data_IF_373063979829
#
_entry.id   IF_373063979829
#
_cell.length_a   1.000
_cell.length_b   1.000
_cell.length_c   1.000
_cell.angle_alpha   90.00
_cell.angle_beta   90.00
_cell.angle_gamma   90.00
#
_symmetry.space_group_name_H-M   'P 1'
#
loop_
_entity.id
_entity.type
_entity.pdbx_description
1 polymer ?
#
# COMPACT_ATOMS: atom_id res chain seq x y z
N UNK A 1 -6.89 4.77 7.81
CA UNK A 1 -5.47 4.12 7.80
C UNK A 1 -4.55 4.70 8.38
N UNK A 2 -3.63 3.92 8.63
CA UNK A 2 -2.59 5.01 9.29
C UNK A 2 -1.14 4.27 9.06
N UNK A 3 0.11 5.28 9.73
CA UNK A 3 1.57 5.11 8.88
C UNK A 3 1.39 4.69 9.90
N UNK A 4 2.43 3.09 10.20
CA UNK A 4 2.77 2.29 11.26
C UNK A 4 4.48 1.99 10.94
N UNK A 5 4.90 1.94 11.98
CA UNK A 5 6.32 2.16 12.07
C UNK A 5 6.58 0.32 12.93
N UNK A 6 7.33 -0.05 12.32
CA UNK A 6 7.57 -1.69 12.74
C UNK A 6 9.11 -2.21 13.01
N UNK A 7 9.48 -2.29 14.14
CA UNK A 7 10.36 -2.74 14.47
C UNK A 7 10.84 -4.05 14.46
N UNK A 8 11.52 -4.29 13.31
CA UNK A 8 12.43 -5.58 13.26
C UNK A 8 13.88 -6.06 13.85
N UNK A 9 13.67 -6.84 15.18
CA UNK A 9 15.18 -6.93 15.32
C UNK A 9 15.86 -8.05 14.00
N UNK A 10 16.60 -7.51 13.47
CA UNK A 10 18.02 -8.61 12.48
C UNK A 10 19.22 -9.06 12.96
N UNK A 11 20.12 -9.62 12.61
CA UNK A 11 21.46 -10.04 12.80
C UNK A 11 22.29 -8.58 12.84
N UNK A 12 21.79 -7.46 12.49
CA UNK A 12 22.88 -6.92 12.49
C UNK A 12 22.22 -5.38 13.25
N UNK A 13 21.81 -5.75 14.01
CA UNK A 13 20.28 -4.81 15.28
C UNK A 13 19.36 -4.42 14.87
N UNK A 14 18.24 -4.01 15.21
CA UNK A 14 16.99 -2.93 15.04
C UNK A 14 17.12 -2.64 14.22
N UNK A 15 16.27 -2.66 13.02
CA UNK A 15 15.70 -1.80 12.24
C UNK A 15 13.90 -1.33 11.93
N UNK A 16 13.78 0.25 11.86
CA UNK A 16 12.47 0.53 11.73
C UNK A 16 12.10 0.57 10.12
N UNK A 17 10.91 -0.18 10.23
CA UNK A 17 9.99 -0.16 9.29
C UNK A 17 8.63 0.33 8.53
N UNK A 18 8.94 1.07 7.99
CA UNK A 18 6.99 2.01 7.87
C UNK A 18 6.44 1.52 6.97
N UNK A 19 5.09 0.90 6.97
CA UNK A 19 3.95 0.58 6.55
C UNK A 19 2.75 1.60 6.49
N UNK A 20 1.91 1.28 5.47
CA UNK A 20 0.24 2.08 5.38
C UNK A 20 -0.62 0.67 6.03
N UNK A 21 -1.40 1.21 6.68
CA UNK A 21 -2.15 0.01 7.01
C UNK A 21 -3.57 0.72 7.61
N UNK A 22 -4.59 -0.35 7.76
CA UNK A 22 -6.14 -0.04 7.79
C UNK A 22 -6.65 -1.34 8.82
N UNK A 23 -7.07 -1.08 10.13
CA UNK A 23 -7.82 -1.71 11.22
C UNK A 23 -9.40 -2.45 10.53
N UNK A 24 -9.46 -3.76 10.69
CA UNK A 24 -10.66 -4.29 9.69
C UNK A 24 -11.22 -5.18 11.01
N UNK A 25 -13.09 -4.80 11.69
CA UNK A 25 -13.49 -5.80 12.23
C UNK A 25 -13.73 -7.21 11.86
N UNK A 26 -13.46 -8.21 12.03
CA UNK A 26 -14.02 -9.47 11.83
C UNK A 26 -14.66 -10.25 12.58
N UNK A 27 -16.03 -10.08 12.48
CA UNK A 27 -17.20 -10.57 13.71
C UNK A 27 -16.97 -12.35 13.54
N UNK A 28 -16.26 -12.88 12.33
CA UNK A 28 -16.66 -14.04 12.48
C UNK A 28 -15.67 -15.04 13.80
N UNK A 29 -15.01 -14.30 14.21
CA UNK A 29 -13.83 -14.70 15.54
C UNK A 29 -14.94 -14.94 16.82
N UNK A 30 -14.97 -15.84 17.81
CA UNK A 30 -15.64 -15.67 18.78
C UNK A 30 -15.14 -14.51 19.76
N UNK A 31 -15.82 -13.34 19.92
CA UNK A 31 -15.81 -11.91 20.53
C UNK A 31 -15.65 -10.41 19.47
N UNK A 32 -15.83 -11.09 18.16
CA UNK A 32 -15.43 -9.97 17.18
C UNK A 32 -13.76 -9.22 17.59
N UNK A 33 -12.71 -9.03 16.52
CA UNK A 33 -11.58 -8.83 17.17
C UNK A 33 -10.89 -8.22 15.49
N UNK A 34 -10.69 -6.64 15.91
CA UNK A 34 -10.25 -5.60 14.99
C UNK A 34 -8.79 -6.14 14.53
N UNK A 35 -8.78 -6.77 13.18
CA UNK A 35 -7.34 -7.50 12.24
C UNK A 35 -6.43 -5.74 11.53
N UNK A 36 -5.51 -6.43 11.89
CA UNK A 36 -4.42 -5.48 10.91
C UNK A 36 -4.59 -5.49 9.73
N UNK A 37 -4.61 -4.70 8.70
CA UNK A 37 -4.28 -5.35 6.71
C UNK A 37 -3.33 -4.52 6.23
N UNK A 38 -2.24 -4.79 6.09
CA UNK A 38 -1.11 -3.80 5.62
C UNK A 38 -1.45 -3.33 3.81
N UNK A 39 -1.66 -2.48 3.44
CA UNK A 39 -2.17 -2.19 2.59
C UNK A 39 -0.77 -1.43 1.69
N UNK A 40 0.45 -1.24 2.35
CA UNK A 40 1.78 -0.84 1.32
C UNK A 40 3.03 -1.21 2.10
N UNK A 41 3.93 -1.70 1.68
CA UNK A 41 5.22 -1.80 2.59
C UNK A 41 6.01 -0.55 2.43
N UNK A 42 6.34 0.73 2.82
CA UNK A 42 7.08 1.69 2.27
C UNK A 42 8.56 1.00 2.42
N UNK A 43 9.00 0.69 3.08
CA UNK A 43 10.35 0.00 3.17
C UNK A 43 11.08 0.89 4.48
N UNK A 44 12.40 1.39 4.73
CA UNK A 44 13.23 0.88 6.25
C UNK A 44 13.56 2.66 6.26
N UNK A 45 12.86 3.02 7.70
CA UNK A 45 12.46 4.85 8.01
C UNK A 45 13.59 5.65 7.65
N UNK A 46 14.92 5.07 7.95
CA UNK A 46 15.95 5.64 7.72
C UNK A 46 16.31 5.93 6.19
N UNK A 47 15.48 5.13 5.50
CA UNK A 47 15.51 5.76 3.82
C UNK A 47 14.69 6.71 3.69
N UNK A 48 13.16 6.89 4.57
CA UNK A 48 12.08 7.30 4.01
C UNK A 48 11.92 8.74 4.87
N UNK A 49 11.50 9.59 3.76
CA UNK A 49 10.38 10.79 4.33
C UNK A 49 9.71 10.86 5.49
N UNK A 50 9.69 10.66 6.56
CA UNK A 50 8.23 10.30 6.68
C UNK A 50 7.23 11.31 7.24
N UNK A 51 7.71 12.80 6.83
CA UNK A 51 6.18 14.08 6.86
C UNK A 51 5.69 13.40 5.21
N UNK A 52 6.27 13.37 4.44
CA UNK A 52 5.75 12.81 2.99
C UNK A 52 5.43 11.43 3.28
N UNK A 53 5.48 10.63 4.16
CA UNK A 53 5.03 9.14 4.05
C UNK A 53 3.26 9.58 4.78
N UNK A 54 3.23 10.26 5.85
CA UNK A 54 2.21 10.87 5.88
C UNK A 54 1.72 11.19 5.23
N UNK A 55 1.78 12.15 4.63
CA UNK A 55 1.27 13.18 3.74
C UNK A 55 0.15 12.31 2.91
N UNK A 56 1.30 11.33 2.35
CA UNK A 56 1.05 10.29 0.97
C UNK A 56 -0.22 9.02 1.68
N UNK A 57 -0.78 9.04 3.17
CA UNK A 57 -1.35 8.37 3.65
C UNK A 57 -2.82 9.15 3.35
N UNK A 58 -2.79 10.31 3.76
CA UNK A 58 -3.67 11.58 3.69
C UNK A 58 -4.24 11.22 1.96
N UNK A 59 -3.51 11.60 1.43
CA UNK A 59 -3.98 11.75 -0.15
C UNK A 59 -4.12 10.33 -0.51
N UNK A 60 -4.29 9.39 -0.14
CA UNK A 60 -4.52 8.26 -0.56
C UNK A 60 -5.99 8.01 0.37
N UNK A 61 -6.24 8.31 1.11
CA UNK A 61 -7.24 8.59 1.66
C UNK A 61 -8.15 9.50 1.49
N UNK A 62 -8.12 10.26 0.72
CA UNK A 62 -8.74 11.06 -0.11
C UNK A 62 -9.17 10.73 -1.47
N UNK A 63 -8.46 10.19 -2.08
CA UNK A 63 -8.50 10.00 -3.55
C UNK A 63 -8.35 8.62 -4.07
N UNK A 64 -8.30 7.70 -3.13
CA UNK A 64 -8.38 5.99 -3.59
C UNK A 64 -9.68 5.70 -3.99
N UNK A 65 -10.00 5.07 -4.79
CA UNK A 65 -11.61 4.98 -4.87
C UNK A 65 -12.28 3.29 -4.28
N UNK A 66 -13.32 3.50 -4.01
CA UNK A 66 -13.65 1.80 -3.33
C UNK A 66 -12.87 1.79 -1.36
N UNK A 67 -12.57 3.41 -1.58
CA UNK A 67 -12.31 3.42 0.29
C UNK A 67 -13.28 2.54 0.76
N UNK A 68 -13.23 1.91 1.87
CA UNK A 68 -14.10 1.18 2.69
C UNK A 68 -14.64 2.17 3.91
N UNK A 69 -15.96 2.20 3.72
CA UNK A 69 -16.08 3.11 4.92
C UNK A 69 -16.32 1.97 6.19
N UNK A 70 -16.61 3.20 7.19
CA UNK A 70 -16.25 2.51 8.72
C UNK A 70 -17.18 1.53 9.03
N UNK A 71 -17.13 -0.07 9.13
CA UNK A 71 -18.24 -0.69 8.96
C UNK A 71 -18.29 -1.86 8.23
N UNK A 72 -17.81 -1.22 7.17
CA UNK A 72 -17.50 -2.23 5.71
C UNK A 72 -16.76 -3.59 6.35
N UNK A 73 -17.27 -4.64 5.57
CA UNK A 73 -16.40 -6.38 5.69
C UNK A 73 -15.15 -6.20 5.68
N UNK A 74 -14.46 -7.01 5.80
CA UNK A 74 -13.30 -7.83 5.25
C UNK A 74 -13.07 -7.80 3.94
N UNK A 75 -14.20 -8.31 3.17
CA UNK A 75 -13.78 -8.42 1.50
C UNK A 75 -13.85 -6.81 0.85
N UNK A 76 -14.50 -6.21 1.40
CA UNK A 76 -14.11 -4.13 0.71
C UNK A 76 -12.54 -3.70 1.23
N UNK A 77 -12.46 -4.18 2.40
CA UNK A 77 -11.12 -4.17 2.66
C UNK A 77 -9.85 -4.55 2.11
N UNK A 78 -10.06 -5.96 2.12
CA UNK A 78 -9.07 -6.84 0.81
C UNK A 78 -8.88 -5.86 -0.83
N UNK A 79 -9.87 -5.45 -1.03
CA UNK A 79 -9.99 -5.13 -2.76
C UNK A 79 -9.44 -3.91 -2.47
N UNK A 80 -9.82 -3.03 -1.50
CA UNK A 80 -9.02 -1.90 -1.67
C UNK A 80 -7.42 -2.30 -1.55
N UNK A 81 -7.23 -2.90 -0.36
CA UNK A 81 -5.62 -3.16 -0.28
C UNK A 81 -4.70 -3.76 -1.64
N UNK A 82 -6.02 -4.62 -1.89
CA UNK A 82 -5.35 -5.61 -3.58
C UNK A 82 -4.77 -3.45 -4.74
N UNK A 83 -5.60 -2.45 -4.85
CA UNK A 83 -5.70 -1.53 -5.60
C UNK A 83 -4.27 -0.99 -4.99
N UNK A 84 -4.12 -0.72 -3.29
CA UNK A 84 -2.98 0.20 -3.14
C UNK A 84 -2.04 -1.06 -2.87
N UNK A 85 -1.80 -1.71 -3.55
CA UNK A 85 -0.89 -2.75 -3.45
C UNK A 85 -0.11 -2.71 -5.14
N UNK A 86 -1.08 -2.57 -5.54
CA UNK A 86 -0.72 -2.26 -7.32
C UNK A 86 0.38 -1.19 -7.87
N UNK A 87 -0.20 -0.07 -7.06
CA UNK A 87 0.92 1.08 -6.48
C UNK A 87 1.54 1.23 -5.72
N UNK A 88 2.40 0.23 -4.83
CA UNK A 88 3.05 0.31 -3.87
C UNK A 88 4.18 0.84 -4.63
N UNK A 89 5.14 -0.07 -5.51
CA UNK A 89 6.09 0.86 -6.24
C UNK A 89 6.37 2.20 -6.58
N UNK A 90 5.23 2.87 -6.33
CA UNK A 90 5.51 4.24 -7.10
C UNK A 90 5.37 5.01 -5.70
N UNK A 91 4.04 4.33 -4.45
CA UNK A 91 4.43 5.16 -3.53
C UNK A 91 5.98 4.95 -2.33
N UNK A 92 6.68 3.87 -2.84
CA UNK A 92 7.89 3.70 -1.88
C UNK A 92 8.77 4.71 -2.83
N UNK A 93 8.67 5.09 -3.70
CA UNK A 93 9.68 6.11 -4.76
C UNK A 93 9.17 7.38 -4.06
N UNK A 94 7.89 7.66 -3.66
CA UNK A 94 7.72 9.10 -3.22
C UNK A 94 7.84 9.77 -2.22
N UNK A 95 8.17 8.66 -1.17
CA UNK A 95 8.52 8.73 -0.09
C UNK A 95 10.00 8.36 0.37
N UNK A 96 10.82 8.03 -0.37
CA UNK A 96 12.05 8.29 -0.52
C UNK A 96 13.13 8.89 -0.55
N UNK A 97 14.02 9.38 0.76
CA UNK A 97 14.75 10.46 0.19
C UNK A 97 16.03 10.07 -1.07
N UNK A 98 16.14 9.00 -1.76
CA UNK A 98 17.31 8.91 -2.46
C UNK A 98 16.14 10.22 -3.90
N UNK A 99 15.13 10.45 -3.76
CA UNK A 99 14.26 10.91 -5.01
C UNK A 99 14.20 12.52 -4.65
N UNK A 100 14.69 12.95 -3.37
CA UNK A 100 14.78 14.07 -2.52
C UNK A 100 13.20 15.01 -2.97
N UNK A 101 12.10 14.15 -2.97
CA UNK A 101 10.93 14.93 -3.28
C UNK A 101 10.38 16.13 -2.47
N UNK A 102 10.62 15.39 -1.16
CA UNK A 102 10.96 16.80 0.32
C UNK A 102 11.38 17.71 -0.19
N UNK A 103 12.44 17.94 -0.65
CA UNK A 103 13.55 18.96 -0.64
C UNK A 103 13.18 19.75 -2.09
N UNK A 104 12.25 19.27 -3.19
CA UNK A 104 12.23 19.94 -3.96
C UNK A 104 10.42 20.59 -3.61
N UNK A 105 9.66 19.99 -2.82
CA UNK A 105 8.77 20.70 -2.66
C UNK A 105 8.63 20.71 -1.17
N UNK A 106 8.13 22.27 -0.68
CA UNK A 106 7.96 22.45 0.59
C UNK A 106 6.69 21.73 1.26
N UNK A 107 6.77 21.57 2.76
CA UNK A 107 5.63 21.26 3.14
C UNK A 107 4.51 21.97 2.89
N UNK A 108 3.27 21.85 2.75
CA UNK A 108 2.11 22.80 2.41
C UNK A 108 0.89 22.37 1.67
N UNK A 109 -0.31 23.30 1.01
CA UNK A 109 -1.35 22.43 0.61
C UNK A 109 -0.84 21.95 -0.73
N UNK A 110 -0.29 23.21 -1.68
CA UNK A 110 0.67 22.37 -2.89
C UNK A 110 1.07 21.06 -2.86
N UNK A 111 2.19 20.65 -1.57
CA UNK A 111 2.58 19.14 -1.66
C UNK A 111 1.63 18.17 -1.33
N UNK A 112 0.53 18.43 -0.74
CA UNK A 112 -0.60 17.39 -0.79
C UNK A 112 -1.57 17.57 -1.91
N UNK A 113 -1.62 18.36 -2.51
CA UNK A 113 -2.42 18.23 -3.70
C UNK A 113 -1.64 17.78 -5.07
N UNK A 114 -0.31 17.78 -5.14
CA UNK A 114 0.42 17.35 -6.01
C UNK A 114 0.54 15.69 -5.76
N UNK A 115 0.83 15.10 -4.32
CA UNK A 115 1.00 13.55 -4.14
C UNK A 115 -0.71 13.49 -4.07
N UNK A 116 -1.74 14.10 -4.43
CA UNK A 116 -3.40 13.88 -4.85
C UNK A 116 -3.33 13.15 -5.89
N UNK A 117 -2.86 14.29 -6.71
CA UNK A 117 -2.91 14.26 -8.24
C UNK A 117 -2.06 12.87 -8.49
N UNK A 118 -0.64 12.47 -8.28
CA UNK A 118 0.10 11.59 -8.19
C UNK A 118 -0.46 10.09 -8.20
N UNK A 119 -1.00 9.80 -6.94
CA UNK A 119 -1.96 9.03 -6.53
C UNK A 119 -3.11 8.79 -7.33
N UNK A 120 -4.01 9.52 -7.70
CA UNK A 120 -4.64 9.78 -8.62
C UNK A 120 -4.46 9.02 -10.18
N UNK A 121 -3.31 9.62 -10.44
CA UNK A 121 -2.70 9.50 -11.61
C UNK A 121 -2.32 7.67 -11.86
N UNK A 122 -1.37 7.68 -10.79
CA UNK A 122 -1.56 6.28 -10.91
C UNK A 122 -2.35 5.05 -10.14
N UNK A 123 -3.36 5.32 -10.33
CA UNK A 123 -5.00 4.35 -9.50
C UNK A 123 -5.46 4.45 -11.06
N UNK A 124 -5.53 5.46 -11.60
CA UNK A 124 -6.09 5.78 -13.16
C UNK A 124 -5.56 4.93 -14.13
N UNK A 125 -4.24 4.94 -14.16
CA UNK A 125 -3.17 4.35 -15.42
C UNK A 125 -3.43 2.47 -15.18
N UNK A 126 -3.32 1.72 -13.86
CA UNK A 126 -4.13 1.08 -13.73
C UNK A 126 -5.39 -0.07 -13.76
N UNK A 127 -5.99 0.56 -14.03
CA UNK A 127 -7.60 0.65 -14.40
C UNK A 127 -7.27 0.50 -15.88
N UNK A 128 -6.51 1.27 -16.48
CA UNK A 128 -6.74 1.07 -18.58
C UNK A 128 -6.00 0.19 -18.44
N UNK A 129 -4.78 0.15 -17.84
CA UNK A 129 -3.77 -1.26 -17.85
C UNK A 129 -4.88 -2.51 -17.49
N UNK A 130 -5.93 -2.71 -17.22
CA UNK A 130 -6.58 -4.28 -16.37
C UNK A 130 -7.44 -4.62 -17.47
N UNK A 131 -8.06 -3.74 -18.58
CA UNK A 131 -8.66 -3.94 -20.08
C UNK A 131 -7.66 -5.22 -20.99
N UNK A 132 -6.70 -5.81 -20.90
CA UNK A 132 -5.94 -6.42 -21.77
C UNK A 132 -5.03 -7.23 -21.01
N UNK A 133 -5.55 -7.74 -20.09
CA UNK A 133 -5.05 -9.65 -19.42
C UNK A 133 -6.11 -9.94 -19.78
N UNK A 134 -7.43 -10.21 -20.36
CA UNK A 134 -8.18 -11.33 -20.64
C UNK A 134 -7.48 -12.33 -21.81
N UNK A 135 -6.46 -12.83 -21.58
CA UNK A 135 -6.04 -13.86 -22.39
C UNK A 135 -5.73 -14.98 -21.74
N UNK A 136 -5.49 -16.50 -22.01
CA UNK A 136 -5.65 -17.43 -20.88
C UNK A 136 -4.63 -17.46 -20.70
N UNK A 137 -4.42 -17.37 -19.13
CA UNK A 137 -3.12 -17.86 -18.29
C UNK A 137 -3.85 -19.16 -17.47
N UNK A 138 -4.00 -20.34 -18.37
CA UNK A 138 -3.49 -21.27 -18.17
C UNK A 138 -1.97 -21.62 -17.54
N UNK A 139 -1.66 -21.90 -16.77
CA UNK A 139 -0.47 -21.99 -15.89
C UNK A 139 -0.42 -23.50 -15.35
N UNK A 140 0.04 -24.35 -16.41
CA UNK A 140 0.39 -25.77 -16.39
C UNK A 140 0.96 -26.02 -15.02
N UNK A 141 0.12 -26.85 -13.61
CA UNK A 141 0.43 -27.77 -12.74
C UNK A 141 1.48 -28.83 -13.57
N UNK A 142 3.34 -28.38 -13.16
CA UNK A 142 3.88 -29.83 -13.65
C UNK A 142 3.54 -31.07 -13.11
N UNK A 143 3.38 -32.15 -14.48
CA UNK A 143 2.84 -33.65 -14.20
C UNK A 143 3.73 -34.00 -13.66
N UNK A 144 4.14 -34.45 -12.71
CA UNK A 144 5.33 -35.34 -11.64
C UNK A 144 4.42 -36.64 -12.25
N UNK A 145 5.25 -37.23 -13.12
CA UNK A 145 5.55 -39.38 -13.68
C UNK A 145 6.68 -39.13 -14.48
N UNK A 146 7.26 -40.35 -13.74
CA UNK A 146 8.56 -40.88 -13.79
C UNK A 146 9.77 -40.70 -13.07
N UNK A 147 10.40 -41.86 -11.62
CA UNK A 147 10.41 -42.96 -11.70
C UNK A 147 11.36 -43.67 -11.89
N UNK A 148 12.05 -44.35 -11.50
CA UNK A 148 12.72 -45.87 -11.13
C UNK A 148 12.47 -46.34 -10.18
#
# INVERSE_FOLDING_TARGET
>A
MYLRRNEIQGLRGRRAYLTIAHNVWCPERAGGQSRRVVLANLGCEDKLDRELAAELVEAIERNAPGRPQRGEGRAAILRFAADIRRIEPALKRLVSRAFGLADRIQPGPMRVDLLEALVRGHLSQNEAGAGDLEGPLRVALPASTAGN
#
